data_IF_050537557828
#
_entry.id   IF_050537557828
#
_cell.length_a   1.000
_cell.length_b   1.000
_cell.length_c   1.000
_cell.angle_alpha   90.00
_cell.angle_beta   90.00
_cell.angle_gamma   90.00
#
_symmetry.space_group_name_H-M   'P 1'
#
loop_
_entity.id
_entity.type
_entity.pdbx_description
1 polymer ?
#
# COMPACT_ATOMS: atom_id res chain seq x y z
N UNK A 1 -4.96 1.00 -1.65
CA UNK A 1 -5.35 -0.35 -1.51
C UNK A 1 -4.27 -1.07 -0.42
N UNK A 2 -4.60 -2.15 0.33
CA UNK A 2 -3.25 -2.68 1.05
C UNK A 2 -3.61 -4.09 0.68
N UNK A 3 -2.95 -4.64 -0.02
CA UNK A 3 -2.79 -6.35 -0.14
C UNK A 3 -2.51 -7.14 1.50
N UNK A 4 -3.94 -7.88 1.96
CA UNK A 4 -3.77 -8.40 2.98
C UNK A 4 -3.13 -9.40 3.24
N UNK A 5 -2.93 -10.21 2.06
CA UNK A 5 -2.55 -11.70 2.01
C UNK A 5 -0.72 -11.36 1.84
N UNK A 6 0.14 -10.36 1.65
CA UNK A 6 1.07 -9.84 1.66
C UNK A 6 1.42 -9.57 3.43
N UNK A 7 0.91 -9.59 4.24
CA UNK A 7 1.17 -8.98 5.14
C UNK A 7 2.30 -9.97 6.30
N UNK A 8 3.49 -9.63 6.37
CA UNK A 8 4.15 -10.16 6.98
C UNK A 8 4.60 -9.72 8.44
N UNK A 9 5.20 -10.69 9.32
CA UNK A 9 6.25 -10.44 10.60
C UNK A 9 7.17 -10.51 10.79
N UNK A 10 7.96 -9.71 11.51
CA UNK A 10 9.46 -10.24 11.23
C UNK A 10 9.66 -8.87 11.65
N UNK A 11 11.23 -8.92 12.31
CA UNK A 11 12.29 -8.16 13.23
C UNK A 11 11.29 -6.95 13.94
N UNK A 12 10.42 -6.62 14.83
CA UNK A 12 9.41 -6.01 15.47
C UNK A 12 8.46 -5.46 14.75
N UNK A 13 8.27 -5.58 13.37
CA UNK A 13 7.61 -4.50 12.53
C UNK A 13 6.54 -6.25 11.84
N UNK A 14 5.52 -5.39 11.10
CA UNK A 14 4.51 -5.93 10.22
C UNK A 14 5.04 -5.30 8.65
N UNK A 15 5.19 -5.91 7.94
CA UNK A 15 5.33 -5.12 7.02
C UNK A 15 4.09 -5.55 5.87
N UNK A 16 3.91 -4.65 4.42
CA UNK A 16 2.76 -5.49 4.05
C UNK A 16 3.10 -4.47 2.13
N UNK A 17 2.46 -4.87 1.56
CA UNK A 17 2.32 -4.02 -0.05
C UNK A 17 1.35 -2.98 0.16
N UNK A 18 1.33 -2.33 -0.48
CA UNK A 18 0.32 -0.66 -0.42
C UNK A 18 0.21 -0.35 -1.95
N UNK A 19 -0.88 -0.83 -2.13
CA UNK A 19 -1.19 -0.02 -3.61
C UNK A 19 -1.42 1.41 -3.78
N UNK A 20 -1.20 2.22 -4.16
CA UNK A 20 -1.78 3.86 -4.71
C UNK A 20 -2.17 3.79 -5.94
N UNK A 21 -3.40 4.18 -5.86
CA UNK A 21 -4.28 4.27 -7.16
C UNK A 21 -5.03 5.13 -7.66
N UNK A 22 -5.01 6.19 -8.68
CA UNK A 22 -5.66 7.46 -8.24
C UNK A 22 -6.79 7.22 -8.71
N UNK A 23 -7.56 8.22 -7.93
CA UNK A 23 -9.11 7.96 -7.31
C UNK A 23 -10.15 8.39 -8.58
N UNK A 24 -9.51 8.89 -10.14
CA UNK A 24 -10.58 8.90 -10.63
C UNK A 24 -9.52 8.64 -11.92
N UNK A 25 -9.88 8.52 -13.29
CA UNK A 25 -9.43 7.92 -14.49
C UNK A 25 -10.05 7.05 -15.94
N UNK A 26 -9.65 6.77 -16.47
CA UNK A 26 -10.16 5.81 -17.47
C UNK A 26 -10.13 4.64 -16.94
N UNK A 27 -10.93 3.47 -17.00
CA UNK A 27 -11.01 2.07 -16.53
C UNK A 27 -10.23 0.82 -17.19
N UNK A 28 -9.57 1.14 -18.50
CA UNK A 28 -8.57 0.58 -18.86
C UNK A 28 -6.81 1.06 -18.54
N UNK A 29 -6.84 2.62 -18.19
CA UNK A 29 -5.70 2.72 -17.64
C UNK A 29 -5.30 2.49 -16.14
N UNK A 30 -4.39 1.05 -16.37
CA UNK A 30 -3.97 0.35 -15.46
C UNK A 30 -3.40 0.80 -14.30
N UNK A 31 -2.69 2.22 -14.70
CA UNK A 31 -1.31 2.93 -13.69
C UNK A 31 -1.94 3.08 -12.18
N UNK A 32 -1.14 2.78 -11.32
CA UNK A 32 -0.52 2.59 -10.20
C UNK A 32 0.43 2.30 -9.75
N UNK A 33 0.80 2.89 -8.02
CA UNK A 33 1.98 2.39 -7.69
C UNK A 33 2.04 1.52 -6.89
N UNK A 34 2.87 0.21 -6.48
CA UNK A 34 3.12 -0.80 -5.35
C UNK A 34 4.04 -0.50 -4.62
N UNK A 35 4.36 -0.14 -3.28
CA UNK A 35 5.21 0.47 -2.06
C UNK A 35 5.13 -0.40 -0.75
N UNK A 36 5.72 -1.07 -0.58
CA UNK A 36 6.42 -2.27 0.99
C UNK A 36 5.86 -1.08 1.43
N UNK A 37 5.76 -1.46 3.28
CA UNK A 37 5.71 -0.35 4.31
C UNK A 37 5.87 -1.51 5.24
N UNK A 38 6.80 -0.75 6.23
CA UNK A 38 6.98 -1.87 7.33
C UNK A 38 6.63 -0.94 8.47
N UNK A 39 5.41 -1.38 9.63
CA UNK A 39 4.79 -0.63 10.74
C UNK A 39 5.41 -1.06 11.91
N UNK A 40 6.21 -0.48 13.04
CA UNK A 40 6.67 -0.60 14.31
C UNK A 40 5.60 -0.34 14.74
N UNK A 41 4.25 -0.97 15.05
CA UNK A 41 3.06 -0.92 15.40
C UNK A 41 3.17 -0.09 16.91
N UNK A 42 4.14 -0.80 17.88
CA UNK A 42 4.32 -0.11 19.37
C UNK A 42 5.08 1.30 19.38
N UNK A 43 6.10 1.12 18.76
CA UNK A 43 7.17 1.86 18.43
C UNK A 43 6.27 3.27 17.95
N UNK A 44 5.00 3.09 17.30
CA UNK A 44 4.51 3.97 16.16
C UNK A 44 5.47 4.92 15.33
N UNK A 45 6.30 4.10 14.35
CA UNK A 45 6.98 4.07 13.15
C UNK A 45 6.71 3.59 12.27
N UNK A 46 6.84 3.96 10.96
CA UNK A 46 6.74 3.51 9.43
C UNK A 46 8.00 3.66 8.93
N UNK A 47 8.66 2.66 8.03
CA UNK A 47 9.69 2.62 7.08
C UNK A 47 9.08 2.30 5.63
N UNK A 48 9.23 3.01 4.31
CA UNK A 48 9.31 2.43 3.51
C UNK A 48 10.29 1.26 3.02
N UNK A 49 10.31 0.58 1.93
CA UNK A 49 10.69 -0.18 1.25
C UNK A 49 10.53 -0.08 0.06
N UNK A 50 10.55 -0.97 -1.32
CA UNK A 50 10.39 -1.15 -2.23
C UNK A 50 8.98 -0.64 -3.19
N UNK A 51 9.25 0.81 -4.01
CA UNK A 51 8.52 0.97 -4.71
C UNK A 51 8.31 0.85 -5.92
N UNK A 52 7.53 0.28 -6.62
CA UNK A 52 7.24 0.24 -8.27
C UNK A 52 6.11 0.46 -8.88
N UNK A 53 6.04 1.32 -10.31
CA UNK A 53 5.28 2.26 -11.07
C UNK A 53 5.26 1.13 -12.21
N UNK A 54 3.73 1.03 -12.37
CA UNK A 54 2.93 0.45 -13.29
C UNK A 54 2.10 1.69 -14.15
N UNK A 55 2.62 1.21 -15.53
CA UNK A 55 2.21 1.91 -16.45
C UNK A 55 0.76 2.23 -16.63
N UNK A 56 -0.26 2.55 -18.15
CA UNK A 56 -0.89 2.24 -18.18
C UNK A 56 -1.76 0.72 -19.10
N UNK A 57 -1.11 0.45 -19.44
CA UNK A 57 -1.03 -0.76 -19.89
C UNK A 57 -1.28 -2.13 -18.72
N UNK A 58 -0.49 -1.27 -17.26
CA UNK A 58 -0.36 -2.05 -16.48
C UNK A 58 1.07 -3.36 -16.30
N UNK A 59 1.92 -2.68 -17.36
CA UNK A 59 3.05 -3.18 -17.06
C UNK A 59 4.23 -1.97 -15.90
N UNK A 60 5.17 -2.84 -15.18
CA UNK A 60 5.95 -2.22 -14.34
C UNK A 60 6.81 -1.68 -15.49
N UNK A 61 6.87 -0.08 -14.93
CA UNK A 61 8.14 0.77 -15.57
C UNK A 61 9.29 1.12 -14.76
N UNK A 62 9.08 1.37 -13.21
CA UNK A 62 10.30 1.95 -12.54
C UNK A 62 9.85 0.59 -11.27
N UNK A 63 11.50 0.45 -10.48
CA UNK A 63 11.50 0.07 -9.61
C UNK A 63 12.78 0.76 -8.93
N UNK A 64 11.99 1.64 -7.33
CA UNK A 64 12.98 2.57 -6.78
C UNK A 64 12.83 1.98 -5.95
N UNK A 65 14.07 1.61 -5.07
CA UNK A 65 14.19 1.16 -3.85
C UNK A 65 14.70 2.50 -2.61
N UNK A 66 13.59 2.85 -1.91
CA UNK A 66 13.20 3.90 -1.36
C UNK A 66 13.69 3.62 0.23
N UNK A 67 14.62 2.50 0.45
CA UNK A 67 15.06 2.21 1.53
C UNK A 67 15.46 3.22 3.64
N UNK A 68 14.69 3.79 3.35
CA UNK A 68 14.91 4.71 4.19
C UNK A 68 14.87 4.24 5.91
N UNK A 69 15.06 4.75 6.67
CA UNK A 69 14.91 4.24 7.71
C UNK A 69 13.78 4.20 8.61
N UNK A 70 13.36 3.65 9.72
CA UNK A 70 12.13 4.23 10.63
C UNK A 70 12.35 5.07 11.18
N UNK A 71 10.95 6.35 10.67
CA UNK A 71 10.84 7.46 11.21
C UNK A 71 9.09 7.58 12.31
N UNK A 72 9.32 8.44 12.61
CA UNK A 72 7.94 8.90 13.33
C UNK A 72 6.78 8.71 12.77
N UNK A 73 5.75 8.10 12.50
CA UNK A 73 3.91 7.92 12.13
C UNK A 73 3.42 9.53 12.81
N UNK A 74 3.37 10.44 11.68
CA UNK A 74 2.91 11.73 12.05
C UNK A 74 1.26 11.44 11.96
N UNK A 75 0.35 12.33 12.75
CA UNK A 75 -0.61 12.14 13.06
C UNK A 75 -1.80 12.40 11.76
N UNK A 76 -2.95 11.25 11.11
CA UNK A 76 -3.44 11.97 9.90
C UNK A 76 -2.93 11.63 8.65
N UNK A 77 -1.71 11.01 8.65
CA UNK A 77 -0.82 10.86 7.51
C UNK A 77 -1.38 9.28 7.19
N UNK A 78 -1.01 9.25 6.06
CA UNK A 78 -1.03 7.64 5.29
C UNK A 78 -0.19 6.62 6.06
N UNK A 79 0.32 6.78 6.38
CA UNK A 79 1.22 6.00 7.44
C UNK A 79 0.04 5.30 8.66
N UNK A 80 -0.10 6.61 9.09
CA UNK A 80 -1.09 6.22 9.88
C UNK A 80 -2.10 5.33 9.92
N UNK A 81 -3.46 5.66 8.49
CA UNK A 81 -4.01 4.92 8.32
C UNK A 81 -3.85 3.81 8.26
N UNK A 82 -2.49 3.46 7.80
CA UNK A 82 -2.27 2.11 7.51
C UNK A 82 -1.97 1.23 8.54
N UNK A 83 -1.12 2.03 9.74
CA UNK A 83 -0.84 1.39 11.05
C UNK A 83 -2.77 0.42 11.26
N UNK A 84 -3.51 1.81 11.51
CA UNK A 84 -4.97 1.12 11.96
C UNK A 84 -5.08 0.08 11.08
N UNK A 85 -5.08 -0.43 10.06
CA UNK A 85 -4.93 -1.84 8.87
C UNK A 85 -4.58 -2.93 9.11
N UNK A 86 -3.11 -2.45 9.59
CA UNK A 86 -1.89 -3.28 10.17
C UNK A 86 -2.00 -4.01 10.94
N UNK A 87 -2.16 -2.92 12.74
CA UNK A 87 -1.86 -3.54 13.63
C UNK A 87 -3.45 -3.17 14.32
N UNK A 88 -4.26 -2.33 14.16
CA UNK A 88 -5.83 -2.50 14.77
C UNK A 88 -6.36 -3.59 14.23
N UNK A 89 -6.53 -4.01 12.92
CA UNK A 89 -7.13 -4.71 12.12
C UNK A 89 -8.60 -4.01 11.41
N UNK A 90 -8.54 -2.64 11.59
CA UNK A 90 -9.09 -1.79 10.63
C UNK A 90 -9.41 -1.87 8.84
N UNK A 91 -9.91 -3.07 8.93
CA UNK A 91 -10.20 -3.38 7.52
C UNK A 91 -11.32 -3.26 6.44
N UNK A 92 -11.35 -2.54 5.43
CA UNK A 92 -12.44 -3.02 4.56
C UNK A 92 -13.08 -4.36 4.45
N UNK A 93 -14.60 -4.48 4.51
CA UNK A 93 -15.60 -5.30 4.15
C UNK A 93 -15.41 -5.83 2.58
N UNK A 94 -15.18 -5.04 1.87
CA UNK A 94 -14.96 -4.96 0.46
C UNK A 94 -13.74 -5.40 0.37
N UNK A 95 -13.65 -6.66 -0.76
CA UNK A 95 -12.17 -7.16 -1.31
C UNK A 95 -12.18 -6.82 -3.03
N UNK A 96 -11.15 -6.66 -3.15
CA UNK A 96 -10.84 -6.99 -4.26
C UNK A 96 -9.58 -8.04 -4.83
N UNK A 97 -9.62 -8.96 -5.67
CA UNK A 97 -9.18 -10.00 -6.22
C UNK A 97 -7.25 -9.79 -6.67
N UNK A 98 -7.56 -8.47 -6.88
CA UNK A 98 -5.96 -7.61 -7.33
C UNK A 98 -7.05 -6.22 -7.32
N UNK A 99 -5.38 -5.35 -7.79
CA UNK A 99 -5.08 -4.09 -7.87
C UNK A 99 -6.22 -3.51 -9.05
N UNK A 100 -5.81 -4.53 -10.44
CA UNK A 100 -6.48 -4.67 -11.95
C UNK A 100 -7.72 -4.63 -11.67
N UNK A 101 -8.62 -5.39 -11.19
CA UNK A 101 -9.81 -5.54 -10.58
C UNK A 101 -10.63 -4.73 -10.03
N UNK A 102 -9.71 -4.10 -9.04
CA UNK A 102 -10.28 -2.90 -8.34
C UNK A 102 -10.33 -1.44 -9.71
N UNK A 103 -9.52 -1.48 -10.07
CA UNK A 103 -9.27 0.08 -11.12
C UNK A 103 -10.48 -1.30 -12.39
N UNK A 104 -10.68 -1.40 -12.70
CA UNK A 104 -11.59 -2.11 -13.90
C UNK A 104 -13.16 -2.36 -13.72
N UNK A 105 -13.09 -2.07 -11.92
CA UNK A 105 -14.54 -2.32 -11.09
C UNK A 105 -14.92 -0.60 -11.19
N UNK A 106 -14.01 0.13 -11.61
CA UNK A 106 -14.05 1.91 -11.06
C UNK A 106 -13.54 2.29 -9.99
N UNK A 107 -12.97 2.45 -9.40
CA UNK A 107 -12.37 2.22 -8.10
C UNK A 107 -13.17 2.95 -7.53
N UNK A 108 -14.57 2.43 -7.02
CA UNK A 108 -15.62 3.08 -5.70
C UNK A 108 -14.89 2.67 -4.62
N UNK A 109 -15.29 4.37 -3.72
CA UNK A 109 -14.76 4.60 -2.41
C UNK A 109 -15.81 3.84 -1.29
#
# INVERSE_FOLDING_TARGET
>A
MLDVDSITEGDGARTALLARVPASGATDDLSYSAGQISIRCSANQSKPGVEVLYGPDGAEQERIDDGYDFDAIAKNSLDSYIKDMLCDGQRSTTIYPSIRAFIEAGRPR
#
